data_IF_759387468406
#
_entry.id   IF_759387468406
#
_cell.length_a   1.000
_cell.length_b   1.000
_cell.length_c   1.000
_cell.angle_alpha   90.00
_cell.angle_beta   90.00
_cell.angle_gamma   90.00
#
_symmetry.space_group_name_H-M   'P 1'
#
loop_
_entity.id
_entity.type
_entity.pdbx_description
1 polymer ?
#
# COMPACT_ATOMS: atom_id res chain seq x y z
N UNK A 1 5.35 -15.56 -12.19
CA UNK A 1 6.29 -14.08 -12.68
C UNK A 1 7.41 -13.49 -12.05
N UNK A 2 8.54 -13.83 -12.43
CA UNK A 2 9.75 -13.60 -11.43
C UNK A 2 9.85 -11.79 -10.94
N UNK A 3 9.89 -11.43 -10.17
CA UNK A 3 9.92 -10.13 -9.78
C UNK A 3 11.94 -9.86 -9.99
N UNK A 4 12.00 -9.66 -11.26
CA UNK A 4 13.39 -8.99 -11.83
C UNK A 4 14.08 -7.59 -11.29
N UNK A 5 12.81 -7.27 -10.65
CA UNK A 5 13.27 -5.82 -10.38
C UNK A 5 12.95 -5.57 -8.46
N UNK A 6 13.27 -6.75 -8.13
CA UNK A 6 13.23 -6.34 -6.45
C UNK A 6 14.60 -7.53 -5.56
N UNK A 7 15.38 -7.37 -6.37
CA UNK A 7 16.95 -7.99 -6.08
C UNK A 7 17.24 -6.68 -5.12
N UNK A 8 17.64 -6.58 -3.69
CA UNK A 8 17.28 -6.35 -2.71
C UNK A 8 19.10 -6.84 -1.80
N UNK A 9 19.94 -7.63 -2.43
CA UNK A 9 21.21 -8.24 -2.07
C UNK A 9 22.38 -7.56 -1.37
N UNK A 10 22.04 -6.44 -2.38
CA UNK A 10 23.00 -5.27 -2.28
C UNK A 10 22.80 -3.94 -0.96
N UNK A 11 21.67 -4.53 -0.90
CA UNK A 11 20.93 -2.98 0.29
C UNK A 11 21.15 -3.24 1.65
N UNK A 12 21.58 -2.44 2.05
CA UNK A 12 21.42 -2.10 3.61
C UNK A 12 20.61 -2.88 4.38
N UNK A 13 20.55 -3.68 5.29
CA UNK A 13 18.77 -3.97 6.17
C UNK A 13 18.17 -5.16 5.25
N UNK A 14 17.87 -5.29 4.14
CA UNK A 14 17.09 -6.04 3.22
C UNK A 14 18.08 -7.18 2.45
N UNK A 15 19.24 -7.20 2.65
CA UNK A 15 20.44 -8.36 2.48
C UNK A 15 19.75 -9.77 2.00
N UNK A 16 19.13 -10.43 3.60
CA UNK A 16 18.16 -11.06 3.52
C UNK A 16 16.92 -11.29 3.23
N UNK A 17 16.96 -10.58 2.97
CA UNK A 17 15.04 -10.69 2.00
C UNK A 17 14.98 -11.06 0.52
N UNK A 18 13.94 -12.17 0.58
CA UNK A 18 14.00 -12.32 -0.86
C UNK A 18 12.37 -11.98 -0.98
N UNK A 19 12.25 -10.84 -2.00
CA UNK A 19 10.75 -10.92 -1.89
C UNK A 19 10.18 -11.83 -3.44
N UNK A 20 9.85 -12.96 -3.30
CA UNK A 20 9.39 -13.83 -4.16
C UNK A 20 7.99 -14.41 -4.32
N UNK A 21 6.90 -13.29 -3.53
CA UNK A 21 5.66 -13.57 -3.90
C UNK A 21 5.15 -12.22 -3.83
N UNK A 22 4.29 -12.05 -5.12
CA UNK A 22 3.73 -10.79 -5.19
C UNK A 22 2.00 -10.97 -5.31
N UNK A 23 1.18 -10.11 -4.99
CA UNK A 23 -0.03 -10.01 -5.49
C UNK A 23 -0.08 -9.22 -6.90
N UNK A 24 -1.07 -9.79 -7.64
CA UNK A 24 -1.11 -9.48 -8.63
C UNK A 24 -2.31 -8.62 -8.93
N UNK A 25 -2.21 -7.29 -9.20
CA UNK A 25 -3.77 -6.32 -9.54
C UNK A 25 -4.06 -6.14 -10.77
N UNK A 26 -5.05 -6.14 -11.47
CA UNK A 26 -5.36 -5.54 -12.77
C UNK A 26 -6.55 -4.84 -12.38
N UNK A 27 -6.97 -4.07 -13.58
CA UNK A 27 -8.86 -3.55 -13.72
C UNK A 27 -9.81 -4.37 -12.50
N UNK A 28 -9.64 -5.84 -12.89
CA UNK A 28 -10.53 -6.52 -11.99
C UNK A 28 -10.62 -7.08 -10.74
N UNK A 29 -9.26 -6.78 -10.56
CA UNK A 29 -8.64 -7.21 -9.22
C UNK A 29 -8.00 -6.01 -8.11
N UNK A 30 -8.33 -6.29 -6.71
CA UNK A 30 -8.26 -5.50 -5.74
C UNK A 30 -7.10 -5.99 -4.61
N UNK A 31 -6.09 -5.63 -5.08
CA UNK A 31 -5.50 -5.89 -3.16
C UNK A 31 -6.31 -5.37 -1.91
N UNK A 32 -6.41 -6.10 -1.24
CA UNK A 32 -6.79 -5.62 0.12
C UNK A 32 -6.42 -6.42 1.24
N UNK A 33 -5.95 -5.65 2.36
CA UNK A 33 -5.51 -5.89 3.20
C UNK A 33 -6.17 -4.88 4.68
N UNK A 34 -5.98 -5.84 6.16
CA UNK A 34 -6.54 -5.47 7.16
C UNK A 34 -5.77 -3.88 7.33
N UNK A 35 -6.03 -3.25 8.07
CA UNK A 35 -5.52 -2.00 8.95
C UNK A 35 -5.36 -2.48 10.43
N UNK A 36 -4.49 -2.44 10.55
CA UNK A 36 -4.01 -3.37 12.09
C UNK A 36 -3.40 -2.16 13.28
N UNK A 37 -4.39 -1.75 13.84
CA UNK A 37 -3.88 -0.37 14.97
C UNK A 37 -3.18 -1.10 15.91
N UNK A 38 -2.12 -1.22 17.15
CA UNK A 38 -1.44 -1.68 17.86
C UNK A 38 -0.55 -3.03 17.53
N UNK A 39 -0.45 -3.24 16.43
CA UNK A 39 -0.16 -4.93 16.06
C UNK A 39 -1.23 -5.62 16.06
N UNK A 40 -2.20 -5.57 16.79
CA UNK A 40 -3.15 -6.29 16.59
C UNK A 40 -4.67 -6.25 16.17
N UNK A 41 -4.97 -5.28 16.79
CA UNK A 41 -6.53 -4.54 16.56
C UNK A 41 -6.85 -4.32 15.03
N UNK A 42 -8.09 -5.07 14.92
CA UNK A 42 -8.63 -4.48 12.48
C UNK A 42 -9.49 -3.52 13.17
N UNK A 43 -8.79 -1.83 12.84
CA UNK A 43 -9.92 -1.31 12.51
C UNK A 43 -10.12 -0.51 11.31
N UNK A 44 -9.78 -1.21 10.11
CA UNK A 44 -10.11 -0.96 8.71
C UNK A 44 -9.66 -1.86 8.03
N UNK A 45 -9.18 -1.10 6.99
CA UNK A 45 -8.72 -2.03 5.50
C UNK A 45 -7.88 -0.72 4.90
N UNK A 46 -6.92 -1.08 3.97
CA UNK A 46 -6.38 -0.58 2.99
C UNK A 46 -6.67 -1.55 1.54
N UNK A 47 -6.95 -0.82 0.94
CA UNK A 47 -7.59 -1.29 -0.98
C UNK A 47 -6.74 -0.60 -1.63
N UNK A 48 -5.70 -1.40 -2.49
CA UNK A 48 -5.16 -0.85 -3.52
C UNK A 48 -5.93 -1.47 -5.17
N UNK A 49 -5.93 -0.46 -5.76
CA UNK A 49 -7.00 -0.68 -6.85
C UNK A 49 -6.16 0.39 -8.11
N UNK A 50 -6.57 -0.46 -9.39
CA UNK A 50 -6.50 0.27 -11.12
C UNK A 50 -7.05 0.51 -11.16
N UNK A 51 -7.54 1.62 -11.61
CA UNK A 51 -8.35 2.87 -12.61
C UNK A 51 -7.74 3.40 -13.50
N UNK A 52 -8.15 3.16 -14.85
CA UNK A 52 -7.77 3.95 -16.19
C UNK A 52 -6.33 3.72 -15.92
N UNK A 53 -5.47 4.70 -15.89
CA UNK A 53 -3.88 4.29 -15.80
C UNK A 53 -3.65 5.31 -14.27
N UNK A 54 -3.86 5.16 -13.09
CA UNK A 54 -3.95 5.47 -12.02
C UNK A 54 -3.78 3.97 -10.92
N UNK A 55 -3.08 4.41 -10.05
CA UNK A 55 -2.81 3.27 -8.92
C UNK A 55 -3.71 3.89 -8.10
N UNK A 56 -4.86 3.65 -7.13
CA UNK A 56 -5.45 3.99 -5.93
C UNK A 56 -5.29 3.32 -4.68
N UNK A 57 -5.05 4.25 -3.77
CA UNK A 57 -4.38 3.54 -2.41
C UNK A 57 -5.98 3.96 -1.65
N UNK A 58 -6.68 2.96 -0.82
CA UNK A 58 -7.82 4.03 -0.25
C UNK A 58 -7.70 3.11 1.19
N UNK A 59 -7.54 3.67 1.59
CA UNK A 59 -7.71 3.70 3.49
C UNK A 59 -9.11 3.59 3.96
N UNK A 60 -9.47 2.88 4.99
CA UNK A 60 -11.24 2.66 5.37
C UNK A 60 -11.00 2.89 6.98
N UNK A 61 -11.42 3.08 7.84
CA UNK A 61 -11.74 2.89 9.23
C UNK A 61 -13.31 2.48 9.52
N UNK A 62 -13.30 1.66 10.46
CA UNK A 62 -14.69 1.63 11.20
C UNK A 62 -14.87 1.87 12.19
N UNK A 63 -16.13 1.69 12.84
CA UNK A 63 -16.42 2.15 14.47
C UNK A 63 -16.25 3.27 14.34
N UNK A 64 -15.29 3.75 15.19
CA UNK A 64 -15.36 5.31 15.58
C UNK A 64 -13.59 5.52 15.32
N UNK A 65 -12.78 4.73 15.27
CA UNK A 65 -11.60 5.56 14.31
C UNK A 65 -11.71 6.32 13.53
N UNK A 66 -10.91 7.55 13.84
CA UNK A 66 -10.48 8.02 12.83
C UNK A 66 -9.29 7.97 12.01
N UNK A 67 -8.50 8.81 10.81
CA UNK A 67 -6.92 8.41 10.51
C UNK A 67 -6.91 10.01 10.72
N UNK A 68 -5.50 10.30 11.45
CA UNK A 68 -5.38 11.71 11.73
C UNK A 68 -4.37 11.90 10.55
N UNK A 69 -3.67 11.19 10.33
CA UNK A 69 -2.14 11.08 9.63
C UNK A 69 -2.02 9.66 8.72
N UNK A 70 -1.62 9.96 7.15
CA UNK A 70 -1.18 8.48 6.44
C UNK A 70 0.17 8.79 5.48
N UNK A 71 1.02 7.81 5.60
CA UNK A 71 1.85 7.77 5.01
C UNK A 71 2.03 6.38 4.19
N UNK A 72 2.40 6.44 2.71
CA UNK A 72 2.18 5.67 1.80
C UNK A 72 3.65 5.37 1.00
N UNK A 73 4.46 4.08 0.98
CA UNK A 73 5.22 3.45 0.45
C UNK A 73 4.72 3.04 -0.91
N UNK A 74 4.95 3.59 -2.01
CA UNK A 74 5.04 2.75 -3.13
C UNK A 74 6.47 2.76 -4.42
N UNK A 75 7.24 1.67 -4.54
CA UNK A 75 7.94 1.82 -5.46
C UNK A 75 9.47 0.57 -5.35
N UNK A 76 10.41 0.91 -5.82
CA UNK A 76 11.67 -0.34 -5.87
C UNK A 76 11.74 -0.32 -4.62
N UNK A 77 11.58 -1.77 -3.91
CA UNK A 77 11.91 -2.38 -2.74
C UNK A 77 13.08 -1.73 -2.13
N UNK A 78 14.37 -1.42 -3.06
CA UNK A 78 15.62 -0.69 -2.86
C UNK A 78 15.75 -0.09 -1.77
N UNK A 79 14.24 1.05 -2.78
CA UNK A 79 14.77 2.53 -2.22
C UNK A 79 13.65 2.95 -1.00
N UNK A 80 13.21 2.03 -0.41
CA UNK A 80 12.45 1.70 1.17
C UNK A 80 13.30 2.62 2.29
N UNK A 81 13.31 3.95 2.28
CA UNK A 81 13.25 4.84 3.65
C UNK A 81 13.67 4.10 4.82
N UNK A 82 14.51 3.85 5.02
CA UNK A 82 15.04 2.98 6.17
C UNK A 82 16.18 3.52 7.18
N UNK A 83 15.80 3.83 8.77
CA UNK A 83 17.58 4.37 9.11
C UNK A 83 17.97 3.81 9.68
N UNK A 84 19.37 4.09 10.27
CA UNK A 84 20.46 3.02 10.38
C UNK A 84 19.74 1.87 11.72
N UNK A 85 18.95 1.86 12.00
CA UNK A 85 18.79 0.91 12.94
C UNK A 85 17.55 0.05 12.22
N UNK A 86 17.46 0.57 11.03
CA UNK A 86 16.51 -0.20 9.23
C UNK A 86 15.51 -0.80 9.93
N UNK A 87 14.69 0.85 10.56
CA UNK A 87 12.82 0.65 10.76
C UNK A 87 13.06 1.61 9.92
N UNK A 88 11.87 1.31 9.29
CA UNK A 88 10.95 2.19 7.99
C UNK A 88 10.83 3.83 8.54
N UNK A 89 11.01 4.72 7.66
CA UNK A 89 10.96 5.92 7.75
C UNK A 89 9.71 6.94 7.63
N UNK A 90 8.47 6.13 8.29
CA UNK A 90 7.70 6.96 7.55
C UNK A 90 7.08 8.09 7.10
N UNK A 91 8.08 9.08 7.84
CA UNK A 91 7.89 10.64 7.13
C UNK A 91 8.46 10.94 5.71
N UNK A 92 9.36 9.80 5.55
CA UNK A 92 10.20 10.22 4.14
C UNK A 92 9.62 9.34 3.09
N UNK A 93 8.55 8.75 3.20
CA UNK A 93 7.44 7.78 2.39
C UNK A 93 7.21 8.97 1.17
N UNK A 94 7.36 8.57 -0.33
CA UNK A 94 6.51 9.87 -1.19
C UNK A 94 5.49 10.17 -1.33
N UNK A 95 4.02 9.86 -0.31
CA UNK A 95 2.82 9.46 -0.16
C UNK A 95 2.34 10.09 1.20
N UNK A 96 2.72 11.12 1.74
CA UNK A 96 1.77 11.84 2.87
C UNK A 96 0.82 13.01 2.81
N UNK A 97 -0.16 12.50 3.67
CA UNK A 97 -1.34 13.40 4.33
C UNK A 97 -1.03 13.70 5.57
N UNK A 98 -1.43 14.65 6.24
CA UNK A 98 -2.57 15.13 7.42
C UNK A 98 -3.57 15.58 7.35
N UNK A 99 -4.70 14.52 8.30
CA UNK A 99 -5.95 15.01 8.42
C UNK A 99 -6.21 15.63 9.48
N UNK A 100 -6.67 16.96 9.62
CA UNK A 100 -7.45 17.92 10.53
C UNK A 100 -8.42 18.45 9.70
N UNK A 101 -9.46 17.98 10.57
CA UNK A 101 -10.18 17.39 11.35
C UNK A 101 -10.03 15.78 10.73
N UNK A 102 -9.81 15.08 11.45
CA UNK A 102 -9.07 12.98 11.18
C UNK A 102 -10.45 12.61 10.48
N UNK A 103 -10.24 11.50 9.30
CA UNK A 103 -11.48 11.20 8.68
C UNK A 103 -11.17 9.90 8.82
N UNK A 104 -12.51 9.08 8.03
CA UNK A 104 -12.86 7.74 8.05
C UNK A 104 -12.18 7.02 6.48
N UNK A 105 -12.09 7.83 5.93
CA UNK A 105 -11.71 7.31 4.24
C UNK A 105 -11.02 8.70 3.69
N UNK A 106 -9.44 7.95 3.36
CA UNK A 106 -8.41 8.85 2.15
C UNK A 106 -8.55 7.91 1.17
N UNK A 107 -8.07 8.71 0.32
CA UNK A 107 -7.53 7.81 -1.12
C UNK A 107 -6.50 8.55 -2.15
N UNK A 108 -5.14 8.37 -2.38
CA UNK A 108 -4.17 8.56 -2.89
C UNK A 108 -4.52 7.97 -4.13
N UNK A 109 -4.42 9.14 -5.19
CA UNK A 109 -4.12 8.52 -6.63
C UNK A 109 -2.69 8.63 -6.95
N UNK A 110 -2.12 7.46 -7.59
CA UNK A 110 -0.69 7.51 -8.25
C UNK A 110 -0.78 7.49 -9.73
N UNK A 111 0.09 7.83 -10.45
CA UNK A 111 -0.02 7.82 -12.07
C UNK A 111 0.72 6.36 -11.87
N UNK A 112 0.09 5.20 -12.80
CA UNK A 112 1.18 4.21 -12.98
C UNK A 112 2.15 4.34 -13.89
N UNK A 113 2.51 5.76 -14.81
CA UNK A 113 3.17 5.51 -15.52
C UNK A 113 4.53 5.94 -14.45
N UNK A 114 4.64 5.98 -13.88
CA UNK A 114 5.47 6.49 -12.12
C UNK A 114 6.37 5.22 -11.89
N UNK A 115 5.38 4.11 -11.87
CA UNK A 115 5.85 2.67 -11.04
C UNK A 115 6.10 2.11 -11.84
N UNK A 116 7.17 1.03 -11.56
CA UNK A 116 7.60 -0.31 -12.21
C UNK A 116 6.74 -1.20 -12.15
N UNK A 117 6.63 -2.26 -13.16
CA UNK A 117 5.46 -3.52 -12.93
C UNK A 117 5.20 -3.64 -11.53
N UNK A 118 6.23 -4.01 -11.10
CA UNK A 118 6.21 -4.71 -9.87
C UNK A 118 7.19 -3.97 -8.60
N UNK A 119 6.38 -3.86 -7.62
CA UNK A 119 6.79 -2.65 -6.46
C UNK A 119 6.26 -3.13 -4.60
N UNK A 120 7.23 -2.65 -3.83
CA UNK A 120 6.74 -2.55 -2.60
C UNK A 120 6.44 -1.71 -2.17
N UNK A 121 5.10 -2.15 -1.67
CA UNK A 121 4.07 -1.39 -0.74
C UNK A 121 3.61 -1.48 0.86
N UNK A 122 3.88 0.03 1.19
CA UNK A 122 3.38 -0.31 2.90
C UNK A 122 2.89 0.93 3.06
N UNK A 123 1.53 0.70 4.19
CA UNK A 123 0.21 1.46 4.51
C UNK A 123 0.63 1.73 5.65
N UNK A 124 0.93 2.97 6.27
CA UNK A 124 1.03 3.70 7.74
C UNK A 124 -0.37 4.54 7.55
N UNK A 125 -0.85 4.24 8.95
CA UNK A 125 -1.42 5.80 9.44
C UNK A 125 -0.88 6.20 10.60
N UNK A 126 -1.55 7.22 11.27
CA UNK A 126 -1.82 7.70 12.59
C UNK A 126 -3.13 7.91 12.81
N UNK A 127 -3.73 7.26 13.96
CA UNK A 127 -5.32 6.63 14.26
C UNK A 127 -5.49 7.17 15.99
N UNK A 128 -6.43 7.80 15.66
CA UNK A 128 -6.85 7.91 16.90
C UNK A 128 -8.55 7.42 17.50
N UNK A 129 -9.08 7.45 18.44
CA UNK A 129 -10.59 7.03 18.52
C UNK A 129 -11.12 8.33 19.95
N UNK A 130 -11.62 9.23 18.77
CA UNK A 130 -12.31 9.87 19.78
C UNK A 130 -13.32 9.53 20.92
N UNK A 131 -13.76 8.86 21.06
CA UNK A 131 -14.98 7.86 21.75
C UNK A 131 -14.12 7.23 23.40
N UNK A 132 -13.02 6.74 23.18
CA UNK A 132 -12.02 6.05 24.28
C UNK A 132 -10.77 6.86 24.20
N UNK A 133 -10.56 8.06 22.98
CA UNK A 133 -9.40 8.79 23.80
C UNK A 133 -8.14 8.14 23.02
N UNK A 134 -7.86 6.62 22.59
CA UNK A 134 -7.09 5.80 22.45
C UNK A 134 -6.49 6.55 21.17
N UNK A 135 -5.03 6.28 21.00
CA UNK A 135 -4.02 6.90 20.26
C UNK A 135 -3.14 5.61 19.60
N UNK A 136 -3.46 5.23 18.41
CA UNK A 136 -1.82 4.28 17.98
C UNK A 136 -1.68 4.17 16.64
N UNK A 137 -0.44 3.51 16.43
CA UNK A 137 -0.15 3.20 15.17
C UNK A 137 -0.81 2.34 14.61
N UNK A 138 -1.39 2.13 12.97
CA UNK A 138 -1.48 1.47 12.34
C UNK A 138 -0.68 1.10 11.03
N UNK A 139 -0.62 -0.26 10.56
CA UNK A 139 -0.07 -0.48 9.47
C UNK A 139 -1.04 -1.27 8.86
N UNK A 140 -0.57 -1.70 7.45
CA UNK A 140 -1.45 -2.46 6.54
C UNK A 140 -0.69 -3.68 6.65
N UNK A 141 -1.59 -4.48 6.91
CA UNK A 141 -0.81 -6.42 7.37
C UNK A 141 0.02 -6.80 5.84
N UNK A 142 0.83 -7.27 5.65
CA UNK A 142 1.62 -7.90 4.63
C UNK A 142 2.46 -8.96 4.83
N UNK A 143 3.29 -9.54 3.79
CA UNK A 143 3.84 -10.58 3.71
C UNK A 143 5.22 -10.93 4.76
N UNK A 144 5.98 -9.71 4.06
CA UNK A 144 6.87 -9.66 5.08
C UNK A 144 7.31 -8.53 6.41
N UNK A 145 8.09 -9.23 7.14
CA UNK A 145 7.95 -8.21 8.32
C UNK A 145 9.15 -6.84 8.04
N UNK A 146 8.82 -6.11 9.09
CA UNK A 146 9.61 -4.98 8.79
C UNK A 146 11.13 -5.52 9.08
N UNK A 147 12.51 -4.69 8.66
CA UNK A 147 13.66 -5.60 8.80
C UNK A 147 14.25 -5.06 10.48
N UNK A 148 14.13 -3.85 10.39
CA UNK A 148 14.45 -3.61 12.27
C UNK A 148 13.58 -3.83 12.95
N UNK A 149 13.63 -3.07 14.55
CA UNK A 149 12.76 -3.49 16.00
C UNK A 149 11.42 -2.79 15.84
N UNK A 150 11.00 -2.27 14.97
CA UNK A 150 9.73 -1.73 14.45
C UNK A 150 8.97 -2.78 14.10
N UNK A 151 7.84 -3.12 14.70
CA UNK A 151 6.67 -3.89 14.10
C UNK A 151 5.83 -3.36 12.73
N UNK A 152 5.63 -3.67 11.58
CA UNK A 152 4.89 -3.77 10.31
C UNK A 152 5.44 -4.60 9.75
N UNK A 153 4.83 -4.41 8.05
CA UNK A 153 5.06 -5.26 7.09
C UNK A 153 5.03 -4.43 5.59
N UNK A 154 5.58 -5.17 5.44
CA UNK A 154 6.05 -4.89 3.65
C UNK A 154 5.12 -5.99 2.60
N UNK A 155 4.69 -5.38 1.95
CA UNK A 155 3.43 -5.48 0.46
C UNK A 155 4.55 -6.07 -0.52
N UNK A 156 4.60 -6.66 -1.69
CA UNK A 156 5.10 -6.62 -2.99
C UNK A 156 3.75 -6.78 -3.54
N UNK A 157 3.63 -5.74 -4.54
CA UNK A 157 2.31 -5.96 -5.85
C UNK A 157 3.03 -5.78 -7.40
N UNK A 158 2.15 -6.45 -8.02
CA UNK A 158 2.45 -6.38 -9.50
C UNK A 158 1.34 -6.38 -10.31
N UNK A 159 1.41 -5.53 -11.18
CA UNK A 159 0.69 -4.56 -12.42
C UNK A 159 0.03 -5.58 -13.07
N UNK A 160 -1.17 -6.56 -13.64
CA UNK A 160 -0.91 -7.15 -14.45
C UNK A 160 -1.02 -6.28 -15.89
N UNK A 161 -1.10 -6.78 -16.87
CA UNK A 161 -0.96 -6.29 -18.37
C UNK A 161 -2.04 -5.02 -18.49
N UNK A 162 -1.96 -4.02 -19.34
CA UNK A 162 -2.76 -3.01 -19.11
C UNK A 162 -3.52 -3.34 -20.28
N UNK A 163 -3.54 -4.22 -20.94
CA UNK A 163 -4.59 -4.75 -22.41
C UNK A 163 -5.89 -5.53 -21.98
N UNK A 164 -5.83 -5.43 -20.62
CA UNK A 164 -7.30 -5.82 -19.79
C UNK A 164 -7.81 -4.82 -19.10
N UNK A 165 -7.57 -3.30 -18.90
CA UNK A 165 -7.73 -2.15 -18.11
C UNK A 165 -8.45 -1.38 -19.37
N UNK A 166 -8.68 -1.77 -20.55
CA UNK A 166 -8.98 -0.69 -21.51
C UNK A 166 -11.00 -1.05 -21.02
N UNK A 167 -11.43 0.22 -20.59
CA UNK A 167 -12.94 0.08 -20.33
C UNK A 167 -13.51 0.56 -21.49
N UNK A 168 -12.93 0.69 -22.46
CA UNK A 168 -13.50 1.07 -23.85
C UNK A 168 -13.57 0.09 -25.14
N UNK A 169 -13.40 -0.78 -24.91
CA UNK A 169 -13.45 -1.74 -25.70
C UNK A 169 -14.78 -2.17 -25.45
N UNK A 170 -15.88 -1.44 -26.19
CA UNK A 170 -17.33 -1.75 -26.44
C UNK A 170 -17.31 -2.71 -28.04
N UNK A 171 -16.78 -4.11 -27.22
CA UNK A 171 -17.14 -4.74 -28.69
C UNK A 171 -18.18 -4.56 -29.55
N UNK A 172 -17.60 -4.23 -31.11
CA UNK A 172 -18.53 -3.78 -31.94
C UNK A 172 -19.46 -4.82 -32.07
N UNK A 173 -20.21 -5.70 -31.33
CA UNK A 173 -20.74 -6.40 -31.36
C UNK A 173 -22.94 -6.38 -30.53
N UNK A 174 -22.43 -5.26 -29.22
CA UNK A 174 -23.39 -5.09 -28.27
C UNK A 174 -24.63 -4.10 -28.76
N UNK A 175 -24.49 -3.36 -29.48
CA UNK A 175 -25.66 -2.63 -30.00
C UNK A 175 -26.30 -3.12 -31.10
N UNK A 176 -26.62 -4.77 -31.73
CA UNK A 176 -27.00 -5.09 -32.27
C UNK A 176 -28.47 -5.73 -31.89
N UNK A 177 -29.41 -4.70 -31.82
CA UNK A 177 -31.03 -5.21 -31.58
C UNK A 177 -31.80 -6.26 -33.18
#
# INVERSE_FOLDING_TARGET
MFLNSCDVSDVPCLEDYVFDTAEVIDCDTVFSTDLLAGQTIPIGSVNVSVVDNDLLVNYTTTGDWVIDETHVYVGDCADIPLSGGCNPQFGLFPFTMDHNPGVQSYTYIIPIASLDSCFCFIAHAAVSNPVTGDEETAIGNGDYDFPGNRWGWISTICLGSSDDCDPCVIEEGDFRT
#
